data_IF_378300868973
#
_entry.id   IF_378300868973
#
_cell.length_a   1.000
_cell.length_b   1.000
_cell.length_c   1.000
_cell.angle_alpha   90.00
_cell.angle_beta   90.00
_cell.angle_gamma   90.00
#
_symmetry.space_group_name_H-M   'P 1'
#
loop_
_entity.id
_entity.type
_entity.pdbx_description
1 polymer ?
#
# COMPACT_ATOMS: atom_id res chain seq x y z
N UNK A 1 11.74 2.90 -11.09
CA UNK A 1 12.24 3.49 -9.73
C UNK A 1 13.93 4.10 -10.64
N UNK A 2 14.16 5.13 -9.88
CA UNK A 2 15.53 5.77 -10.45
C UNK A 2 15.96 6.28 -9.08
N UNK A 3 17.73 6.21 -9.35
CA UNK A 3 18.34 6.84 -8.36
C UNK A 3 18.11 8.08 -7.43
N UNK A 4 17.99 8.09 -6.12
CA UNK A 4 17.44 9.48 -5.04
C UNK A 4 17.48 10.66 -5.45
N UNK A 5 18.38 11.15 -6.21
CA UNK A 5 19.20 12.40 -6.75
C UNK A 5 18.27 12.46 -7.80
N UNK A 6 17.61 11.61 -8.61
CA UNK A 6 16.92 11.67 -9.81
C UNK A 6 15.82 12.18 -9.61
N UNK A 7 14.98 11.77 -8.28
CA UNK A 7 13.88 11.40 -8.06
C UNK A 7 12.88 13.03 -8.55
N UNK A 8 13.61 13.95 -8.18
CA UNK A 8 12.71 15.34 -8.79
C UNK A 8 12.71 15.52 -9.67
N UNK A 9 13.73 15.30 -11.09
CA UNK A 9 14.22 15.44 -12.29
C UNK A 9 13.10 14.48 -12.94
N UNK A 10 13.30 13.11 -12.61
CA UNK A 10 12.04 12.51 -13.24
C UNK A 10 10.72 12.60 -12.85
N UNK A 11 9.79 13.57 -11.42
CA UNK A 11 8.81 13.52 -11.73
C UNK A 11 8.32 14.68 -12.27
N UNK A 12 9.36 15.67 -12.64
CA UNK A 12 9.04 17.00 -13.23
C UNK A 12 8.62 16.78 -14.77
N UNK A 13 9.66 15.70 -15.44
CA UNK A 13 9.42 15.23 -16.98
C UNK A 13 8.10 14.37 -16.64
N UNK A 14 7.47 13.72 -15.84
CA UNK A 14 6.05 12.79 -15.85
C UNK A 14 4.98 14.23 -15.86
N UNK A 15 5.23 15.29 -15.08
CA UNK A 15 4.62 16.11 -14.89
C UNK A 15 4.38 16.92 -16.17
N UNK A 16 5.55 17.08 -16.76
CA UNK A 16 5.26 17.81 -18.60
C UNK A 16 4.73 17.15 -19.27
N UNK A 17 4.78 15.75 -19.77
CA UNK A 17 4.20 14.55 -20.46
C UNK A 17 2.75 14.57 -20.22
N UNK A 18 2.51 14.89 -18.76
CA UNK A 18 0.76 14.70 -18.18
C UNK A 18 -0.27 15.34 -18.53
N UNK A 19 0.91 16.89 -18.48
CA UNK A 19 0.42 18.19 -18.69
C UNK A 19 0.34 18.55 -20.11
N UNK A 20 0.51 17.81 -20.79
CA UNK A 20 0.36 17.96 -22.48
C UNK A 20 -0.52 17.09 -22.92
N UNK A 21 -1.20 16.38 -22.03
CA UNK A 21 -2.76 15.23 -22.66
C UNK A 21 -3.68 15.98 -22.64
N UNK A 22 -4.96 15.37 -23.06
CA UNK A 22 -6.18 15.48 -22.81
C UNK A 22 -6.77 15.57 -20.99
N UNK A 23 -7.38 16.44 -20.57
CA UNK A 23 -7.11 16.17 -19.35
C UNK A 23 -8.31 15.70 -18.89
N UNK A 24 -9.48 15.56 -19.99
CA UNK A 24 -10.81 14.75 -19.71
C UNK A 24 -10.41 13.19 -19.98
N UNK A 25 -9.75 12.89 -21.12
CA UNK A 25 -9.23 11.08 -21.09
C UNK A 25 -8.57 10.89 -19.81
N UNK A 26 -7.32 11.91 -19.20
CA UNK A 26 -6.72 11.45 -18.16
C UNK A 26 -7.86 10.73 -16.83
N UNK A 27 -8.82 12.22 -16.38
CA UNK A 27 -9.78 11.73 -15.40
C UNK A 27 -10.62 11.28 -15.79
N UNK A 28 -11.70 10.49 -16.92
CA UNK A 28 -11.94 9.60 -17.25
C UNK A 28 -11.57 8.41 -16.95
N UNK A 29 -10.42 8.42 -17.42
CA UNK A 29 -9.75 6.54 -17.38
C UNK A 29 -9.38 6.63 -16.09
N UNK A 30 -9.10 7.39 -15.20
CA UNK A 30 -8.57 7.61 -13.36
C UNK A 30 -9.77 7.61 -12.96
N UNK A 31 -11.10 7.44 -13.48
CA UNK A 31 -12.57 7.35 -12.37
C UNK A 31 -12.38 5.82 -13.09
N UNK A 32 -12.58 5.52 -14.43
CA UNK A 32 -12.95 4.13 -14.85
C UNK A 32 -11.92 3.12 -13.82
N UNK A 33 -11.04 3.51 -13.27
CA UNK A 33 -9.72 2.64 -12.84
C UNK A 33 -10.09 2.38 -11.48
N UNK A 34 -10.19 3.32 -10.76
CA UNK A 34 -10.90 3.57 -9.39
C UNK A 34 -12.10 2.83 -8.92
N UNK A 35 -13.22 3.30 -10.08
CA UNK A 35 -14.46 3.12 -10.09
C UNK A 35 -14.61 1.12 -10.17
N UNK A 36 -13.62 0.41 -10.92
CA UNK A 36 -13.32 -1.37 -10.87
C UNK A 36 -13.09 -1.35 -9.42
N UNK A 37 -12.84 -0.91 -8.67
CA UNK A 37 -11.70 -1.37 -7.20
C UNK A 37 -12.57 -0.94 -6.31
N UNK A 38 -13.63 0.42 -6.29
CA UNK A 38 -13.72 1.02 -5.08
C UNK A 38 -14.76 0.73 -4.54
N UNK A 39 -15.81 -0.45 -5.28
CA UNK A 39 -17.23 -0.78 -4.52
C UNK A 39 -16.64 -1.96 -3.27
N UNK A 40 -15.40 -3.04 -3.57
CA UNK A 40 -15.06 -3.64 -2.76
C UNK A 40 -13.88 -3.24 -1.95
N UNK A 41 -13.20 -2.22 -2.24
CA UNK A 41 -11.99 -1.74 -1.71
C UNK A 41 -12.42 -0.84 0.01
N UNK A 42 -13.32 -0.41 0.49
CA UNK A 42 -13.78 -0.13 1.65
C UNK A 42 -14.47 -1.49 2.79
N UNK A 43 -14.96 -2.18 1.48
CA UNK A 43 -15.29 -3.61 2.32
C UNK A 43 -13.99 -4.26 2.85
N UNK A 44 -13.34 -4.84 1.83
CA UNK A 44 -12.08 -5.46 2.55
C UNK A 44 -10.51 -4.62 3.37
N UNK A 45 -10.69 -3.79 3.49
CA UNK A 45 -10.11 -2.72 4.05
C UNK A 45 -10.70 -3.21 5.63
N UNK A 46 -12.00 -2.96 6.00
CA UNK A 46 -12.69 -3.30 7.19
C UNK A 46 -12.42 -4.81 7.64
N UNK A 47 -12.81 -5.45 6.80
CA UNK A 47 -12.48 -7.04 7.21
C UNK A 47 -10.92 -7.05 7.00
N UNK A 48 -9.78 -6.67 6.86
CA UNK A 48 -8.86 -6.75 6.73
C UNK A 48 -8.22 -6.72 8.06
N UNK A 49 -8.72 -5.34 8.28
CA UNK A 49 -8.40 -4.62 9.84
C UNK A 49 -8.94 -5.72 10.76
N UNK A 50 -10.37 -6.06 10.61
CA UNK A 50 -10.59 -6.92 11.63
C UNK A 50 -9.73 -8.13 11.74
N UNK A 51 -9.29 -9.01 10.66
CA UNK A 51 -8.48 -10.22 10.65
C UNK A 51 -7.00 -9.77 11.56
N UNK A 52 -6.46 -8.55 10.85
CA UNK A 52 -5.39 -8.16 11.81
C UNK A 52 -5.35 -7.66 12.95
N UNK A 53 -6.28 -7.31 13.59
CA UNK A 53 -6.76 -7.02 14.91
C UNK A 53 -6.73 -8.51 15.63
N UNK A 54 -7.16 -9.59 15.60
CA UNK A 54 -7.37 -11.15 15.71
C UNK A 54 -5.92 -11.42 15.61
N UNK A 55 -5.28 -11.45 14.57
CA UNK A 55 -3.62 -12.04 14.54
C UNK A 55 -3.11 -11.31 15.60
N UNK A 56 -2.81 -10.38 15.47
CA UNK A 56 -2.33 -9.52 16.58
C UNK A 56 -2.01 -9.76 18.15
N UNK A 57 -3.20 -10.49 18.40
CA UNK A 57 -3.41 -10.84 19.74
C UNK A 57 -3.40 -11.97 20.10
N UNK A 58 -2.65 -12.96 19.26
CA UNK A 58 -2.13 -14.67 19.33
C UNK A 58 -0.95 -14.21 20.11
N UNK A 59 -0.86 -15.64 21.13
CA UNK A 59 0.34 -16.17 21.50
C UNK A 59 1.63 -15.79 20.78
N UNK A 60 1.40 -16.60 19.40
CA UNK A 60 2.40 -17.03 18.39
C UNK A 60 2.70 -15.04 17.95
N UNK A 61 1.64 -14.08 17.75
CA UNK A 61 2.46 -12.62 17.51
C UNK A 61 3.16 -11.92 18.80
N UNK A 62 2.67 -12.15 20.18
CA UNK A 62 3.57 -11.81 21.03
C UNK A 62 4.60 -12.71 20.95
N UNK A 63 4.89 -14.10 20.95
CA UNK A 63 6.45 -14.31 21.20
C UNK A 63 7.22 -13.88 19.85
N UNK A 64 6.63 -13.79 18.26
CA UNK A 64 7.43 -13.00 17.61
C UNK A 64 7.79 -11.77 18.09
N UNK A 65 7.25 -11.29 18.56
CA UNK A 65 7.65 -9.72 18.40
C UNK A 65 8.59 -9.50 19.50
N UNK A 66 8.56 -10.78 20.23
CA UNK A 66 9.42 -10.95 21.66
C UNK A 66 10.88 -11.03 20.83
N UNK A 67 10.77 -12.36 20.36
CA UNK A 67 11.86 -13.13 20.03
C UNK A 67 12.59 -12.10 18.79
N UNK A 68 12.02 -11.39 17.77
CA UNK A 68 12.69 -10.17 17.14
C UNK A 68 13.22 -8.89 17.76
N UNK A 69 12.72 -8.63 19.13
CA UNK A 69 12.97 -7.69 20.14
C UNK A 69 14.30 -7.98 20.89
N UNK A 70 14.54 -9.36 20.93
CA UNK A 70 15.82 -10.01 21.56
C UNK A 70 16.19 -10.59 20.94
N UNK A 71 16.37 -10.40 19.64
CA UNK A 71 17.54 -10.98 18.43
C UNK A 71 17.52 -12.21 18.48
N UNK A 72 16.33 -13.46 18.98
CA UNK A 72 16.45 -14.31 19.49
C UNK A 72 15.79 -15.04 18.49
N UNK A 73 15.49 -16.70 17.43
CA UNK A 73 14.63 -16.99 16.93
C UNK A 73 13.30 -17.23 17.83
N UNK A 74 12.01 -17.62 16.86
CA UNK A 74 10.68 -17.63 17.94
C UNK A 74 10.50 -19.03 18.06
N UNK A 75 9.94 -19.09 18.95
CA UNK A 75 9.28 -20.62 19.47
C UNK A 75 7.58 -20.67 19.68
N UNK A 76 6.85 -20.91 18.52
CA UNK A 76 5.69 -21.13 18.25
C UNK A 76 4.91 -21.84 19.00
N UNK A 77 4.19 -22.23 19.57
CA UNK A 77 2.98 -22.60 20.07
C UNK A 77 2.48 -23.80 18.98
#
# INVERSE_FOLDING_TARGET
VVGVDQIWARSSNWIDYLSAGAAESLQLTKRVLNEMIGEQLSTQLSSGAAAMATSLTTEAAVEGLTAFAEKRQPRFP
#
